data_IF_775072172899
#
_entry.id   IF_775072172899
#
_cell.length_a   1.000
_cell.length_b   1.000
_cell.length_c   1.000
_cell.angle_alpha   90.00
_cell.angle_beta   90.00
_cell.angle_gamma   90.00
#
_symmetry.space_group_name_H-M   'P 1'
#
loop_
_entity.id
_entity.type
_entity.pdbx_description
1 polymer ?
#
# COMPACT_ATOMS: atom_id res chain seq x y z
N UNK A 1 -0.31 -10.02 13.48
CA UNK A 1 0.73 -9.48 14.52
C UNK A 1 1.30 -8.17 13.26
N UNK A 2 0.91 -6.65 13.94
CA UNK A 2 0.83 -6.05 13.38
C UNK A 2 2.67 -5.88 12.93
N UNK A 3 3.40 -5.84 11.29
CA UNK A 3 4.57 -5.58 11.10
C UNK A 3 4.83 -4.10 11.18
N UNK A 4 4.22 -3.45 10.50
CA UNK A 4 4.64 -2.61 10.19
C UNK A 4 3.02 -1.58 9.81
N UNK A 5 3.30 -0.43 10.43
CA UNK A 5 1.82 0.93 9.98
C UNK A 5 2.53 2.08 9.95
N UNK A 6 2.33 2.27 8.67
CA UNK A 6 2.60 3.69 7.90
C UNK A 6 1.09 5.10 7.79
N UNK A 7 1.83 6.13 8.09
CA UNK A 7 0.88 7.00 7.60
C UNK A 7 1.60 8.41 7.22
N UNK A 8 0.62 9.38 6.69
CA UNK A 8 0.87 10.27 6.25
C UNK A 8 -0.45 11.13 5.74
N UNK A 9 -0.30 12.27 6.70
CA UNK A 9 -0.94 13.05 7.12
C UNK A 9 -0.98 14.89 6.55
N UNK A 10 -0.12 14.92 5.28
CA UNK A 10 0.81 15.62 4.36
C UNK A 10 -0.47 15.57 3.45
N UNK A 11 -1.41 16.82 2.79
CA UNK A 11 -1.90 16.78 1.76
C UNK A 11 -1.37 16.61 0.55
N UNK A 12 -1.69 15.56 -0.73
CA UNK A 12 -0.97 15.49 -1.58
C UNK A 12 -1.77 15.47 -2.82
N UNK A 13 -1.76 16.14 -3.94
CA UNK A 13 -2.22 16.09 -5.46
C UNK A 13 -1.60 14.82 -6.11
N UNK A 14 -2.46 13.87 -6.14
CA UNK A 14 -1.89 12.83 -7.44
C UNK A 14 -3.04 13.13 -8.72
N UNK A 15 -1.81 12.85 -9.16
CA UNK A 15 -2.32 12.36 -10.67
C UNK A 15 -2.64 11.15 -11.48
N UNK A 16 -3.28 10.85 -12.25
CA UNK A 16 -3.78 9.29 -12.78
C UNK A 16 -2.39 8.71 -13.02
N UNK A 17 -2.60 7.47 -12.61
CA UNK A 17 -1.10 6.83 -12.64
C UNK A 17 -0.10 7.25 -11.43
N UNK A 18 -0.37 8.18 -10.75
CA UNK A 18 0.94 8.10 -9.49
C UNK A 18 0.43 7.23 -8.48
N UNK A 19 1.60 6.71 -7.83
CA UNK A 19 1.57 5.91 -6.43
C UNK A 19 1.76 7.56 -5.19
N UNK A 20 0.42 6.79 -4.25
CA UNK A 20 0.51 7.60 -3.03
C UNK A 20 1.80 7.92 -1.94
N UNK A 21 2.28 8.96 -1.94
CA UNK A 21 3.55 9.00 -0.61
C UNK A 21 2.61 8.16 0.54
N UNK A 22 3.21 7.44 1.15
CA UNK A 22 2.77 6.65 2.08
C UNK A 22 3.32 7.45 4.09
N UNK A 23 4.14 8.37 3.43
CA UNK A 23 4.11 9.58 4.63
C UNK A 23 5.56 8.28 5.28
N UNK A 24 5.34 8.20 7.05
CA UNK A 24 6.50 8.06 7.56
C UNK A 24 5.95 6.69 8.20
N UNK A 25 6.71 5.66 8.79
CA UNK A 25 6.30 4.69 9.82
C UNK A 25 6.17 5.05 11.27
N UNK A 26 5.06 5.05 12.04
CA UNK A 26 4.77 5.30 13.03
C UNK A 26 4.38 3.94 14.03
N UNK A 27 4.57 3.05 13.42
CA UNK A 27 4.81 1.47 13.88
C UNK A 27 5.31 0.85 13.36
N UNK A 28 6.57 0.12 13.88
CA UNK A 28 6.85 -1.38 13.43
C UNK A 28 7.42 -2.30 14.11
N UNK A 29 7.59 -3.79 13.97
CA UNK A 29 7.33 -4.32 15.02
C UNK A 29 8.86 -5.50 14.67
N UNK A 30 10.04 -5.10 14.52
CA UNK A 30 11.50 -6.17 14.40
C UNK A 30 11.93 -6.91 15.53
N UNK A 31 11.56 -8.20 15.33
CA UNK A 31 12.46 -8.81 16.37
C UNK A 31 13.94 -8.79 15.60
N UNK A 32 14.87 -8.06 16.65
CA UNK A 32 16.08 -7.85 16.81
C UNK A 32 17.27 -9.18 16.81
N UNK A 33 17.00 -10.16 16.68
CA UNK A 33 17.03 -11.53 17.09
C UNK A 33 17.64 -12.45 15.90
N UNK A 34 16.75 -12.14 14.33
CA UNK A 34 17.61 -12.97 13.57
C UNK A 34 17.96 -12.20 12.18
N UNK A 35 19.30 -12.80 12.65
CA UNK A 35 20.44 -12.61 11.05
C UNK A 35 20.16 -11.70 10.58
N UNK A 36 20.13 -9.77 10.29
CA UNK A 36 20.66 -9.18 9.80
C UNK A 36 19.62 -8.62 8.37
N UNK A 37 18.68 -9.62 8.45
CA UNK A 37 17.27 -9.24 7.44
C UNK A 37 16.28 -8.88 7.55
N UNK A 38 15.90 -8.01 7.32
CA UNK A 38 15.03 -6.99 7.91
C UNK A 38 13.47 -7.90 7.32
N UNK A 39 12.68 -8.07 7.64
CA UNK A 39 11.37 -8.65 7.12
C UNK A 39 10.86 -7.62 6.11
N UNK A 40 11.04 -6.18 6.34
CA UNK A 40 10.25 -5.46 5.38
C UNK A 40 11.41 -3.90 4.87
N UNK A 41 11.17 -3.48 3.94
CA UNK A 41 12.05 -2.47 3.84
C UNK A 41 10.95 -1.08 3.59
N UNK A 42 11.08 -0.37 4.15
CA UNK A 42 9.85 1.35 3.76
C UNK A 42 10.61 2.09 3.56
N UNK A 43 9.86 2.13 1.78
CA UNK A 43 9.93 3.68 1.15
C UNK A 43 8.75 4.19 1.29
N UNK A 44 8.86 5.72 1.16
CA UNK A 44 8.14 6.50 0.90
C UNK A 44 6.77 6.37 -0.03
N UNK A 45 6.93 5.86 -1.08
CA UNK A 45 6.04 5.26 -2.14
C UNK A 45 5.53 3.58 -2.34
N UNK A 46 6.84 3.06 -1.26
CA UNK A 46 6.38 1.19 -1.57
C UNK A 46 7.14 0.87 -0.37
N UNK A 47 6.34 -0.23 -0.33
CA UNK A 47 6.89 -0.87 1.03
C UNK A 47 7.26 -2.62 0.29
N UNK A 48 8.71 -2.57 0.51
CA UNK A 48 9.33 -3.82 0.15
C UNK A 48 8.99 -4.96 1.28
N UNK A 49 8.04 -6.34 1.65
CA UNK A 49 8.35 -7.43 1.79
C UNK A 49 9.17 -8.48 1.61
N UNK A 50 10.30 -8.57 2.39
CA UNK A 50 11.20 -9.39 1.83
C UNK A 50 11.26 -11.03 2.34
N UNK A 51 10.69 -11.39 3.24
CA UNK A 51 10.37 -12.58 4.13
C UNK A 51 9.13 -13.27 3.35
N UNK A 52 9.27 -14.50 3.62
CA UNK A 52 8.62 -15.38 3.10
C UNK A 52 6.90 -15.54 4.06
N UNK A 53 5.86 -15.51 3.48
CA UNK A 53 4.62 -15.90 4.35
C UNK A 53 3.48 -14.74 4.09
N UNK A 54 2.33 -15.11 4.57
CA UNK A 54 0.80 -14.25 3.74
C UNK A 54 1.13 -13.13 4.81
N UNK A 55 1.26 -11.72 4.14
CA UNK A 55 0.42 -10.38 4.47
C UNK A 55 -0.67 -10.32 4.21
N UNK A 56 -1.55 -9.82 5.79
CA UNK A 56 -2.26 -8.96 5.40
C UNK A 56 -2.24 -7.93 5.58
N UNK A 57 -3.00 -6.78 4.50
CA UNK A 57 -2.52 -5.07 4.20
C UNK A 57 -4.12 -4.83 4.35
N UNK A 58 -4.07 -3.56 5.34
CA UNK A 58 -5.22 -2.33 4.59
C UNK A 58 -4.61 -1.27 5.22
N UNK A 59 -5.51 -0.81 3.86
CA UNK A 59 -5.46 0.65 3.68
C UNK A 59 -6.51 1.91 3.97
N UNK A 60 -6.39 3.11 4.83
CA UNK A 60 -7.52 4.01 4.90
C UNK A 60 -7.14 4.93 4.34
N UNK A 61 -7.75 5.55 3.14
CA UNK A 61 -7.52 6.75 2.63
C UNK A 61 -8.87 7.92 2.56
N UNK A 62 -8.29 8.78 2.75
CA UNK A 62 -9.08 10.41 2.86
C UNK A 62 -8.97 11.19 1.72
N UNK A 63 -9.97 11.39 0.68
CA UNK A 63 -9.74 11.96 -0.24
C UNK A 63 -10.37 13.34 -1.01
N UNK A 64 -10.24 14.25 -1.51
CA UNK A 64 -11.41 14.71 -2.52
C UNK A 64 -10.53 14.69 -3.60
N UNK A 65 -11.72 15.59 -4.78
CA UNK A 65 -10.61 15.08 -6.28
C UNK A 65 -11.47 17.00 -6.92
N UNK A 66 -10.13 17.46 -7.63
CA UNK A 66 -10.78 18.55 -8.36
C UNK A 66 -11.94 18.47 -9.16
N UNK A 67 -11.84 17.33 -9.72
CA UNK A 67 -13.08 17.29 -10.90
C UNK A 67 -13.82 16.13 -10.56
N UNK A 68 -15.45 16.14 -11.01
CA UNK A 68 -15.85 15.19 -10.36
C UNK A 68 -15.81 13.80 -11.52
N UNK A 69 -16.07 12.87 -11.22
CA UNK A 69 -15.69 11.37 -11.42
C UNK A 69 -15.18 10.30 -10.74
N UNK A 70 -15.14 9.20 -11.44
CA UNK A 70 -14.57 7.84 -10.52
C UNK A 70 -13.02 8.03 -9.46
N UNK A 71 -12.64 7.96 -8.53
CA UNK A 71 -11.69 8.00 -7.92
C UNK A 71 -11.11 6.66 -7.62
N UNK A 72 -10.08 5.94 -8.45
CA UNK A 72 -9.65 4.34 -8.15
C UNK A 72 -8.73 4.52 -7.38
N UNK A 73 -8.29 3.98 -6.26
CA UNK A 73 -6.87 3.34 -6.06
C UNK A 73 -6.91 1.81 -5.78
N UNK A 74 -5.79 1.13 -6.76
CA UNK A 74 -5.25 0.70 -7.00
C UNK A 74 -3.96 0.03 -6.46
N UNK A 75 -4.08 -1.47 -5.55
CA UNK A 75 -3.01 -2.18 -5.06
C UNK A 75 -2.02 -2.73 -6.15
N UNK A 76 -0.79 -2.60 -5.85
CA UNK A 76 0.12 -3.02 -6.96
C UNK A 76 1.63 -3.71 -6.36
N UNK A 77 1.58 -4.72 -7.06
CA UNK A 77 2.63 -5.32 -6.56
C UNK A 77 3.86 -5.71 -7.30
N UNK A 78 5.49 -5.21 -7.13
CA UNK A 78 6.30 -4.90 -8.12
C UNK A 78 5.74 -4.26 -9.45
N UNK A 79 5.05 -3.07 -9.38
CA UNK A 79 4.16 -2.43 -10.40
C UNK A 79 3.20 -2.55 -10.92
N UNK A 80 2.51 -4.08 -11.00
CA UNK A 80 1.77 -4.62 -11.46
C UNK A 80 0.53 -4.58 -10.71
N UNK A 81 -0.91 -4.27 -11.19
CA UNK A 81 -2.10 -3.86 -10.53
C UNK A 81 -2.20 -5.88 -10.17
N UNK A 82 -2.42 -5.65 -8.66
CA UNK A 82 -3.22 -6.76 -8.15
C UNK A 82 -4.62 -7.00 -8.16
N UNK A 83 -5.18 -7.74 -8.83
CA UNK A 83 -6.55 -7.94 -9.17
C UNK A 83 -7.52 -8.29 -8.45
N UNK A 84 -8.87 -7.46 -8.30
CA UNK A 84 -9.38 -7.37 -6.98
C UNK A 84 -9.06 -6.56 -5.97
N UNK A 85 -7.96 -5.84 -5.67
CA UNK A 85 -7.25 -5.18 -4.29
C UNK A 85 -7.16 -4.01 -5.14
N UNK A 86 -8.59 -3.67 -5.32
CA UNK A 86 -8.74 -1.88 -5.37
C UNK A 86 -9.89 -1.17 -4.96
N UNK A 87 -9.97 -0.11 -5.00
CA UNK A 87 -11.25 0.48 -4.50
C UNK A 87 -12.07 1.31 -5.05
N UNK A 88 -13.22 1.91 -5.11
CA UNK A 88 -13.70 2.69 -6.67
C UNK A 88 -14.89 3.94 -5.78
N UNK A 89 -14.51 4.97 -5.69
CA UNK A 89 -15.47 5.98 -5.00
C UNK A 89 -15.41 6.77 -6.00
N UNK A 90 -16.67 7.49 -6.07
CA UNK A 90 -17.46 8.53 -6.84
C UNK A 90 -17.64 9.92 -6.73
N UNK A 91 -16.85 10.69 -6.98
CA UNK A 91 -17.30 12.12 -6.73
C UNK A 91 -18.06 13.06 -7.55
N UNK A 92 -19.12 13.38 -7.05
CA UNK A 92 -20.32 14.41 -7.72
C UNK A 92 -19.85 15.63 -7.57
N UNK A 93 -19.25 16.11 -6.54
CA UNK A 93 -18.73 17.75 -6.53
C UNK A 93 -17.21 17.90 -6.27
N UNK A 94 -17.12 18.47 -6.93
CA UNK A 94 -15.41 18.89 -7.07
C UNK A 94 -15.32 19.52 -6.00
N UNK A 95 -13.79 19.32 -5.55
CA UNK A 95 -13.41 20.24 -4.73
C UNK A 95 -13.46 20.30 -3.14
N UNK A 96 -14.80 20.12 -2.72
CA UNK A 96 -15.44 19.36 -2.00
C UNK A 96 -16.00 18.62 -0.78
N UNK A 97 -16.45 17.69 -1.69
CA UNK A 97 -16.90 16.40 -1.27
C UNK A 97 -15.49 15.84 -0.90
N UNK A 98 -15.61 15.41 0.49
CA UNK A 98 -14.10 14.40 0.58
C UNK A 98 -15.06 12.50 1.25
N UNK A 99 -14.24 12.04 0.73
CA UNK A 99 -14.59 10.74 1.09
C UNK A 99 -13.49 9.62 1.88
N UNK A 100 -14.08 8.83 2.41
CA UNK A 100 -12.96 7.73 2.91
C UNK A 100 -13.20 6.42 2.34
N UNK A 101 -11.74 6.05 2.14
CA UNK A 101 -12.45 4.40 1.72
C UNK A 101 -10.97 3.49 1.80
N UNK A 102 -11.23 2.73 1.36
CA UNK A 102 -10.04 1.35 2.09
C UNK A 102 -10.25 0.19 1.06
N UNK A 103 -8.54 -0.63 1.08
CA UNK A 103 -8.19 -1.69 0.73
C UNK A 103 -8.09 -2.03 1.77
N UNK A 104 -8.32 -3.82 1.35
CA UNK A 104 -7.84 -4.75 2.52
C UNK A 104 -7.82 -5.86 1.55
N UNK A 105 -6.51 -6.60 1.74
CA UNK A 105 -6.07 -7.67 1.05
C UNK A 105 -4.97 -8.54 1.43
N UNK A 106 -4.78 -9.42 1.08
CA UNK A 106 -3.91 -10.80 1.56
C UNK A 106 -3.12 -10.69 0.57
N UNK A 107 -1.12 -10.44 0.39
CA UNK A 107 -0.13 -10.67 -0.20
C UNK A 107 0.91 -11.83 0.26
N UNK A 108 0.56 -12.92 -0.54
CA UNK A 108 1.73 -13.88 -0.78
C UNK A 108 3.09 -13.66 -0.67
N UNK A 109 4.38 -13.78 -0.52
CA UNK A 109 5.74 -13.86 -0.28
C UNK A 109 5.90 -14.86 -0.38
N UNK A 110 5.87 -15.80 -1.87
CA UNK A 110 6.66 -17.20 -1.76
C UNK A 110 8.19 -17.48 -1.46
N UNK A 111 8.37 -18.98 -1.47
CA UNK A 111 9.98 -18.86 -1.37
C UNK A 111 9.75 -19.56 -2.55
N UNK A 112 10.76 -19.48 -3.72
CA UNK A 112 11.02 -20.11 -4.57
C UNK A 112 12.22 -21.31 -4.30
N UNK A 113 11.80 -22.55 -4.73
CA UNK A 113 13.25 -23.67 -4.83
C UNK A 113 13.93 -23.44 -5.91
N UNK A 114 14.93 -22.81 -6.50
CA UNK A 114 15.44 -22.27 -7.54
C UNK A 114 16.81 -23.44 -7.48
N UNK A 115 17.12 -24.97 -8.15
CA UNK A 115 17.93 -25.63 -8.30
C UNK A 115 18.96 -26.08 -6.38
N UNK A 116 17.42 -26.13 -5.84
CA UNK A 116 17.48 -26.40 -4.68
C UNK A 116 17.81 -25.57 -3.38
N UNK A 117 17.84 -24.43 -3.81
CA UNK A 117 18.13 -23.00 -3.07
C UNK A 117 16.80 -22.37 -2.85
N UNK A 118 16.57 -22.20 -1.99
CA UNK A 118 15.23 -21.41 -1.50
C UNK A 118 15.74 -20.08 -1.61
N UNK A 119 15.14 -19.62 -2.56
CA UNK A 119 15.42 -17.89 -3.04
C UNK A 119 13.98 -17.18 -2.83
N UNK A 120 13.67 -16.03 -1.54
CA UNK A 120 12.23 -15.16 -1.15
C UNK A 120 12.16 -14.04 -2.65
N UNK A 121 11.14 -14.20 -3.02
CA UNK A 121 10.72 -13.29 -4.25
C UNK A 121 10.43 -11.90 -3.68
N UNK A 122 10.66 -11.03 -3.54
CA UNK A 122 10.80 -9.42 -2.96
C UNK A 122 9.29 -8.86 -3.58
N UNK A 123 8.16 -8.51 -2.45
CA UNK A 123 6.86 -8.02 -3.30
C UNK A 123 7.00 -6.69 -2.67
N UNK A 124 7.20 -5.66 -3.53
CA UNK A 124 7.38 -4.32 -4.08
C UNK A 124 5.64 -3.38 -3.74
N UNK A 125 5.08 -3.26 -2.77
CA UNK A 125 3.43 -3.17 -2.32
C UNK A 125 3.30 -1.44 -2.81
N UNK A 126 2.25 -1.10 -3.50
CA UNK A 126 2.57 0.62 -3.52
C UNK A 126 0.98 0.60 -4.14
N UNK A 127 0.45 1.74 -3.87
CA UNK A 127 -1.34 2.23 -4.07
C UNK A 127 -1.22 3.04 -4.98
N UNK A 128 -1.55 2.92 -6.14
CA UNK A 128 -1.74 3.40 -7.27
C UNK A 128 -3.02 4.63 -7.61
N UNK A 129 -3.31 5.55 -8.11
CA UNK A 129 -3.92 6.55 -8.26
C UNK A 129 -4.35 5.93 -10.44
N UNK A 130 -5.64 4.87 -10.32
CA UNK A 130 -5.67 4.88 -11.65
C UNK A 130 -7.06 5.22 -12.24
N UNK A 131 -7.90 6.17 -11.31
CA UNK A 131 -8.69 7.11 -11.79
C UNK A 131 -8.72 8.13 -12.03
N UNK A 132 -9.34 9.09 -11.73
CA UNK A 132 -9.39 10.62 -12.17
C UNK A 132 -8.23 10.82 -11.13
N UNK A 133 -7.55 12.09 -10.94
CA UNK A 133 -6.67 13.19 -10.18
C UNK A 133 -7.52 13.19 -8.90
N UNK A 134 -6.72 13.14 -7.60
CA UNK A 134 -7.19 13.37 -6.61
C UNK A 134 -6.36 14.30 -5.58
N UNK A 135 -6.98 14.67 -4.52
CA UNK A 135 -6.57 15.21 -3.19
C UNK A 135 -6.47 14.25 -2.60
N UNK A 136 -5.39 13.85 -2.15
CA UNK A 136 -5.33 12.86 -0.50
C UNK A 136 -5.04 13.55 0.33
N UNK A 137 -6.01 13.24 1.62
CA UNK A 137 -5.57 14.55 3.02
C UNK A 137 -4.80 13.76 4.27
N UNK A 138 -5.51 12.20 4.12
CA UNK A 138 -4.61 11.34 5.22
C UNK A 138 -4.69 9.56 4.71
N UNK A 139 -3.71 9.27 4.17
CA UNK A 139 -3.63 7.62 4.20
C UNK A 139 -3.14 6.71 5.60
N UNK A 140 -3.53 6.07 5.96
CA UNK A 140 -3.25 5.01 6.79
C UNK A 140 -2.81 3.62 6.48
N UNK A 141 -1.90 3.04 6.31
CA UNK A 141 -1.37 1.52 6.06
C UNK A 141 -0.93 1.04 6.65
N UNK A 142 -1.40 -0.23 7.29
CA UNK A 142 -1.29 -1.38 7.86
C UNK A 142 -1.21 -2.51 7.08
N UNK A 143 0.26 -3.19 7.38
CA UNK A 143 0.70 -4.48 7.13
C UNK A 143 0.94 -5.30 8.24
N UNK A 144 -0.11 -7.02 8.48
CA UNK A 144 0.13 -7.50 9.47
C UNK A 144 0.89 -8.91 8.65
N UNK A 145 1.57 -9.51 9.45
CA UNK A 145 1.89 -10.85 8.84
C UNK A 145 1.37 -12.03 9.74
N UNK A 146 0.70 -12.94 8.66
CA UNK A 146 -0.38 -13.72 9.50
C UNK A 146 0.40 -14.66 9.36
N UNK A 147 1.39 -15.49 8.77
CA UNK A 147 2.08 -16.91 8.75
C UNK A 147 3.59 -16.46 8.48
#
# INVERSE_FOLDING_TARGET
MLLLGSRNITTQDLAVGSSINLGEVYRKYCKKNNCGVKPFDFNSTFISLQHSGIYHITANITFSAPAAGDVVFQLTENGIAVPGALTTETITTAATEVKTTGIDFYVLVDNDCILGMPTTTVKNIAIQNTGVASTVTNVVVNIDKVV
#
